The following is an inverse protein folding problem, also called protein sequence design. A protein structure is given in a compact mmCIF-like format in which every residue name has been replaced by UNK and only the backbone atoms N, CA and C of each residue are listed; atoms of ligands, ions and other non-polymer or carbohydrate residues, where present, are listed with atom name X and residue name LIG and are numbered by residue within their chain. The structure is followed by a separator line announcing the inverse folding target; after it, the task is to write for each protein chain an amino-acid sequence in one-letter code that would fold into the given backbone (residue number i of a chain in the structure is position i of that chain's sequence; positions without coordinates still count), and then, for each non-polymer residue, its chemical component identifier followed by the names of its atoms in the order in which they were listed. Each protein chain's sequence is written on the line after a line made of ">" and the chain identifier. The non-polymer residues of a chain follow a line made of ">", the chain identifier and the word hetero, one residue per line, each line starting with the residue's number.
data_IF_721745989219
#
_entry.id   IF_721745989219
#
_cell.length_a   1.000
_cell.length_b   1.000
_cell.length_c   1.000
_cell.angle_alpha   90.00
_cell.angle_beta   90.00
_cell.angle_gamma   90.00
#
_symmetry.space_group_name_H-M   'P 1'
#
loop_
_entity.id
_entity.type
_entity.pdbx_description
1 polymer ?
#
# COMPACT_ATOMS: atom_id res chain seq x y z
N UNK A 1 -10.23 -16.08 -20.91
CA UNK A 1 -9.64 -17.63 -21.23
C UNK A 1 -8.26 -17.58 -20.77
N UNK A 2 -7.48 -16.40 -21.04
CA UNK A 2 -6.01 -16.70 -21.51
C UNK A 2 -4.97 -16.10 -20.33
N UNK A 3 -5.99 -15.92 -18.83
CA UNK A 3 -4.69 -15.78 -17.67
C UNK A 3 -5.28 -16.57 -16.77
N UNK A 4 -5.62 -17.87 -16.70
CA UNK A 4 -5.31 -18.90 -16.04
C UNK A 4 -3.88 -19.49 -16.41
N UNK A 5 -3.03 -19.38 -17.35
CA UNK A 5 -1.86 -19.81 -17.77
C UNK A 5 -0.84 -19.27 -16.74
N UNK A 6 -0.87 -18.07 -15.80
CA UNK A 6 0.05 -17.17 -15.10
C UNK A 6 0.25 -17.54 -14.10
N UNK A 7 -0.73 -18.37 -13.29
CA UNK A 7 -0.76 -19.02 -12.19
C UNK A 7 -0.22 -20.05 -11.80
N UNK A 8 0.70 -20.90 -13.07
CA UNK A 8 1.42 -21.79 -12.67
C UNK A 8 2.47 -21.64 -12.09
N UNK A 9 2.16 -22.43 -10.63
CA UNK A 9 3.38 -22.80 -9.37
C UNK A 9 4.46 -21.82 -9.53
N UNK A 10 5.01 -20.48 -9.03
CA UNK A 10 5.61 -19.67 -9.36
C UNK A 10 6.75 -20.58 -8.05
N UNK A 11 7.53 -21.34 -9.12
CA UNK A 11 8.73 -22.20 -8.65
C UNK A 11 9.30 -21.04 -7.78
N UNK A 12 9.68 -21.51 -7.05
CA UNK A 12 11.27 -20.74 -5.42
C UNK A 12 12.56 -20.39 -6.69
N UNK A 13 12.73 -18.90 -7.03
CA UNK A 13 13.40 -19.09 -7.56
C UNK A 13 14.71 -18.90 -7.18
N UNK A 14 15.43 -20.29 -8.15
CA UNK A 14 16.96 -20.23 -7.99
C UNK A 14 18.05 -19.35 -8.34
N UNK A 15 18.67 -18.73 -7.30
CA UNK A 15 20.23 -17.86 -7.84
C UNK A 15 21.53 -18.70 -8.27
N UNK A 16 21.77 -18.09 -8.82
CA UNK A 16 23.16 -18.76 -9.19
C UNK A 16 24.31 -17.73 -8.90
N UNK A 17 25.33 -17.75 -8.94
CA UNK A 17 26.85 -17.37 -8.65
C UNK A 17 27.31 -17.41 -9.84
N UNK A 18 28.62 -16.68 -9.96
CA UNK A 18 29.22 -16.71 -11.52
C UNK A 18 29.64 -17.81 -12.02
N UNK A 19 29.74 -19.07 -10.86
CA UNK A 19 30.31 -20.34 -11.37
C UNK A 19 29.09 -21.03 -11.51
N UNK A 20 27.56 -21.16 -11.71
CA UNK A 20 26.47 -21.57 -11.65
C UNK A 20 25.81 -22.54 -10.35
N UNK A 21 26.74 -21.82 -9.17
CA UNK A 21 26.68 -22.62 -8.44
C UNK A 21 25.26 -22.28 -7.52
N UNK A 22 24.42 -22.79 -6.58
CA UNK A 22 22.78 -22.20 -5.80
C UNK A 22 23.85 -21.18 -4.77
N UNK A 23 23.44 -20.29 -5.15
CA UNK A 23 23.11 -19.40 -4.05
C UNK A 23 22.42 -18.59 -3.28
N UNK A 24 22.46 -18.21 -2.00
CA UNK A 24 21.09 -17.45 -0.64
C UNK A 24 21.29 -16.54 -1.04
N UNK A 25 20.40 -15.77 -1.29
CA UNK A 25 19.87 -14.28 -1.49
C UNK A 25 20.66 -13.33 -0.47
N UNK A 26 21.06 -12.21 -0.35
CA UNK A 26 22.15 -11.24 0.45
C UNK A 26 21.60 -11.20 2.22
N UNK A 27 20.07 -10.80 1.44
CA UNK A 27 19.53 -10.44 2.21
C UNK A 27 17.87 -10.72 1.77
N UNK A 28 17.28 -10.98 2.90
CA UNK A 28 15.33 -11.20 2.35
C UNK A 28 14.60 -10.35 3.42
N UNK A 29 13.74 -9.34 2.85
CA UNK A 29 12.71 -8.39 3.81
C UNK A 29 11.36 -8.77 2.64
N UNK A 30 10.69 -8.64 3.99
CA UNK A 30 8.84 -8.45 4.01
C UNK A 30 8.52 -7.12 3.93
N UNK A 31 8.21 -6.71 2.94
CA UNK A 31 7.35 -5.33 2.88
C UNK A 31 5.78 -5.45 3.58
N UNK A 32 5.96 -5.04 4.13
CA UNK A 32 4.80 -4.98 5.38
C UNK A 32 3.87 -3.87 4.60
N UNK A 33 2.18 -4.34 4.80
CA UNK A 33 1.36 -3.30 4.23
C UNK A 33 0.62 -3.13 5.49
N UNK A 34 0.44 -3.51 6.40
CA UNK A 34 -0.49 -3.77 7.34
C UNK A 34 -1.65 -4.54 7.05
N UNK A 35 -1.87 -4.45 6.04
CA UNK A 35 -3.09 -5.27 6.06
C UNK A 35 -3.07 -7.02 5.89
N UNK A 36 -4.34 -7.69 5.54
CA UNK A 36 -4.59 -9.18 5.69
C UNK A 36 -3.58 -9.69 5.57
N UNK A 37 -3.07 -9.61 4.02
CA UNK A 37 -2.17 -10.98 3.70
C UNK A 37 -0.90 -10.56 3.81
N UNK A 38 -0.49 -9.20 3.96
CA UNK A 38 0.89 -8.80 3.85
C UNK A 38 0.92 -9.28 6.10
N UNK A 39 -0.10 -8.60 6.83
CA UNK A 39 0.26 -9.52 8.06
C UNK A 39 0.12 -10.83 8.33
N UNK A 40 -0.67 -11.48 7.59
CA UNK A 40 -1.15 -12.84 7.67
C UNK A 40 0.60 -13.61 7.50
N UNK A 41 1.44 -13.34 6.32
CA UNK A 41 2.69 -13.46 6.05
C UNK A 41 3.59 -13.47 6.98
N UNK A 42 3.51 -12.30 7.23
CA UNK A 42 4.57 -11.78 8.57
C UNK A 42 4.27 -12.64 10.01
N UNK A 43 2.98 -12.47 10.58
CA UNK A 43 2.73 -13.59 11.60
C UNK A 43 3.23 -15.40 11.24
N UNK A 44 2.63 -15.86 9.85
CA UNK A 44 3.14 -17.40 9.50
C UNK A 44 4.76 -17.25 9.24
N UNK A 45 5.59 -16.12 9.23
CA UNK A 45 6.93 -16.53 9.25
C UNK A 45 7.41 -16.77 11.21
N UNK A 46 6.60 -15.56 11.42
CA UNK A 46 7.12 -15.70 13.45
C UNK A 46 6.72 -17.24 13.62
N UNK A 47 5.55 -17.88 13.12
CA UNK A 47 5.53 -18.90 13.46
C UNK A 47 5.76 -20.24 13.02
N UNK A 48 7.05 -19.48 11.74
CA UNK A 48 7.87 -20.70 11.51
C UNK A 48 6.85 -21.92 10.52
N UNK A 49 5.86 -21.46 9.42
CA UNK A 49 4.55 -21.65 8.92
C UNK A 49 5.23 -21.29 7.06
N UNK A 50 6.75 -20.72 7.06
CA UNK A 50 7.02 -20.24 5.65
C UNK A 50 8.67 -21.02 5.45
N UNK A 51 8.39 -21.56 4.26
CA UNK A 51 10.11 -22.35 4.22
C UNK A 51 11.45 -21.39 4.48
N UNK A 52 11.16 -20.08 4.36
CA UNK A 52 12.51 -19.32 4.59
C UNK A 52 11.87 -18.01 5.58
N UNK A 53 12.67 -17.42 6.40
CA UNK A 53 12.77 -16.31 7.49
C UNK A 53 13.08 -15.32 6.88
N UNK A 54 12.23 -14.12 7.19
CA UNK A 54 12.83 -12.46 6.44
C UNK A 54 13.95 -12.00 7.49
N UNK A 55 15.13 -11.61 7.04
CA UNK A 55 15.81 -10.65 7.68
C UNK A 55 15.45 -9.53 8.47
N UNK A 56 14.09 -8.79 7.73
CA UNK A 56 13.56 -7.64 8.12
C UNK A 56 12.41 -7.38 7.61
N UNK A 57 11.09 -7.05 8.55
CA UNK A 57 9.92 -6.48 7.98
C UNK A 57 10.08 -4.87 7.86
N UNK A 58 9.79 -4.45 7.30
CA UNK A 58 9.85 -2.88 6.58
C UNK A 58 8.28 -2.38 6.41
N UNK A 59 7.50 -1.77 7.09
CA UNK A 59 6.64 -1.52 7.40
C UNK A 59 6.87 0.38 6.77
N UNK A 60 6.46 1.19 5.72
CA UNK A 60 6.42 2.15 5.08
C UNK A 60 5.04 3.03 5.60
N UNK A 61 5.44 3.95 6.41
CA UNK A 61 4.27 4.78 6.78
C UNK A 61 3.87 6.01 6.22
N UNK A 62 3.06 6.51 5.72
CA UNK A 62 2.16 7.63 4.73
C UNK A 62 2.36 8.88 5.80
N UNK A 63 2.31 8.44 6.98
CA UNK A 63 1.80 9.48 7.80
C UNK A 63 0.17 9.84 8.11
N UNK A 64 -0.45 9.54 7.33
CA UNK A 64 -2.27 9.20 7.12
C UNK A 64 -3.12 8.08 6.68
N UNK A 65 -1.88 6.90 7.87
CA UNK A 65 -3.04 5.57 7.86
C UNK A 65 -3.98 5.87 9.09
N UNK A 66 -4.94 5.12 9.02
CA UNK A 66 -6.35 5.12 9.65
C UNK A 66 -5.96 4.15 10.93
N UNK A 67 -6.50 5.08 12.43
CA UNK A 67 -5.84 4.77 13.72
C UNK A 67 -5.89 3.32 14.09
N UNK A 68 -6.49 2.32 13.30
CA UNK A 68 -6.71 0.86 13.92
C UNK A 68 -5.33 0.33 12.97
N UNK A 69 -4.85 0.70 11.76
CA UNK A 69 -3.62 0.39 10.92
C UNK A 69 -2.43 0.46 12.19
N UNK A 70 -2.12 1.83 12.78
CA UNK A 70 -1.41 2.08 13.96
C UNK A 70 -1.52 1.25 14.87
N UNK A 71 -2.51 1.23 15.43
CA UNK A 71 -2.64 -0.06 16.46
C UNK A 71 -2.39 -1.10 15.86
N UNK A 72 -2.69 -2.30 15.28
CA UNK A 72 -2.23 -2.98 14.02
C UNK A 72 -0.73 -3.34 14.03
N UNK A 73 0.05 -2.24 13.78
CA UNK A 73 1.32 -2.25 13.69
C UNK A 73 1.93 -2.37 14.84
N UNK A 74 1.63 -1.62 16.09
CA UNK A 74 2.27 -1.85 17.43
C UNK A 74 1.86 -2.85 17.70
N UNK A 75 0.95 -4.10 17.55
CA UNK A 75 0.59 -5.05 18.03
C UNK A 75 1.73 -5.68 17.19
N UNK A 76 2.20 -5.89 15.85
CA UNK A 76 2.58 -6.22 15.16
C UNK A 76 4.51 -6.17 15.37
N UNK A 77 4.51 -5.34 16.30
CA UNK A 77 5.52 -5.13 16.72
C UNK A 77 5.98 -6.34 17.91
N UNK A 78 5.15 -6.22 18.71
CA UNK A 78 5.29 -6.34 19.64
C UNK A 78 5.41 -8.47 19.66
N UNK A 79 4.34 -8.64 18.64
CA UNK A 79 3.68 -10.30 18.20
C UNK A 79 5.40 -10.71 17.51
N UNK A 80 5.85 -10.34 16.68
CA UNK A 80 7.25 -10.76 15.90
C UNK A 80 8.68 -10.40 16.29
N UNK A 81 8.79 -11.28 16.81
CA UNK A 81 10.29 -11.76 17.29
C UNK A 81 11.50 -12.29 16.78
N UNK A 82 11.41 -12.41 15.40
CA UNK A 82 12.05 -13.67 14.83
C UNK A 82 13.13 -12.63 13.62
N UNK A 83 12.73 -11.29 13.70
CA UNK A 83 13.49 -10.17 13.05
C UNK A 83 13.08 -8.93 12.84
N UNK A 84 13.82 -8.09 13.26
CA UNK A 84 13.92 -6.53 13.42
C UNK A 84 12.11 -6.32 12.05
N UNK A 85 11.13 -5.60 13.05
CA UNK A 85 9.81 -4.71 12.28
C UNK A 85 10.58 -3.42 12.37
N UNK A 86 10.70 -2.88 10.86
CA UNK A 86 11.09 -1.24 11.18
C UNK A 86 10.33 -0.39 10.17
N UNK A 87 9.86 0.22 10.42
CA UNK A 87 8.68 1.78 10.44
C UNK A 87 9.89 2.69 9.43
N UNK A 88 9.63 2.94 8.30
CA UNK A 88 9.77 4.19 7.46
C UNK A 88 8.85 4.60 6.90
N UNK A 89 9.07 6.10 6.68
CA UNK A 89 8.19 6.90 6.58
C UNK A 89 9.48 7.79 5.73
N UNK A 90 8.59 8.60 4.76
CA UNK A 90 9.15 10.12 3.49
C UNK A 90 9.11 11.11 4.32
N UNK A 91 7.28 11.40 4.08
CA UNK A 91 6.84 12.70 4.87
C UNK A 91 5.38 12.32 4.78
N UNK A 92 4.25 13.23 5.82
CA UNK A 92 2.81 13.19 5.55
C UNK A 92 2.31 13.27 4.57
N UNK A 93 1.97 11.91 3.32
CA UNK A 93 0.94 12.45 2.18
C UNK A 93 0.13 13.55 2.93
N UNK A 94 -0.85 13.73 3.62
CA UNK A 94 -1.45 14.44 4.63
C UNK A 94 -1.34 16.13 4.45
N UNK A 95 -0.59 16.28 5.07
CA UNK A 95 0.65 17.49 5.23
C UNK A 95 0.99 18.00 3.94
N UNK A 96 1.61 17.32 2.63
CA UNK A 96 2.36 17.50 1.69
C UNK A 96 0.92 17.77 0.90
N UNK A 97 0.09 17.15 0.84
CA UNK A 97 -1.17 17.72 0.08
C UNK A 97 -2.04 18.43 0.06
N UNK A 98 -2.28 18.88 1.72
CA UNK A 98 -2.67 20.57 1.88
C UNK A 98 -1.87 21.51 1.50
N UNK A 99 -0.55 21.06 1.37
CA UNK A 99 0.58 22.11 1.37
C UNK A 99 0.35 22.41 -0.01
N UNK A 100 0.65 21.62 -1.16
CA UNK A 100 0.52 21.55 -2.53
C UNK A 100 -0.64 21.85 -3.12
N UNK A 101 -1.92 22.09 -2.02
CA UNK A 101 -3.50 23.02 -2.38
C UNK A 101 -3.17 24.56 -1.94
N UNK A 102 -2.55 24.43 -1.02
CA UNK A 102 -2.25 25.88 -0.61
C UNK A 102 -0.86 26.29 -0.29
N UNK A 103 -0.62 26.71 -1.28
CA UNK A 103 0.89 26.81 -1.53
C UNK A 103 0.65 28.34 -0.67
N UNK A 104 2.22 28.69 0.36
CA UNK A 104 2.29 29.77 1.00
C UNK A 104 3.09 30.83 0.27
N UNK A 105 2.27 32.15 -0.86
CA UNK A 105 3.35 33.09 -1.32
C UNK A 105 4.40 33.69 -0.80
N UNK A 106 5.82 33.02 -1.34
CA UNK A 106 7.10 33.82 -1.40
C UNK A 106 7.22 32.64 0.20
N UNK A 107 7.20 31.44 0.36
CA UNK A 107 7.40 30.66 1.05
C UNK A 107 8.73 30.05 0.46
N UNK A 108 9.52 29.48 1.35
CA UNK A 108 10.55 28.74 0.42
C UNK A 108 10.64 27.79 0.29
N UNK A 109 10.74 27.05 -1.45
CA UNK A 109 10.22 26.17 -1.82
C UNK A 109 10.50 24.65 -1.73
N UNK A 110 11.07 24.77 -0.61
CA UNK A 110 11.94 23.28 0.23
C UNK A 110 10.92 22.11 0.39
N UNK A 111 9.60 22.14 -0.16
CA UNK A 111 9.02 21.12 -0.50
C UNK A 111 9.44 20.61 -1.68
N UNK A 112 9.55 21.75 -3.01
CA UNK A 112 9.46 21.17 -3.86
C UNK A 112 10.76 20.10 -4.35
N UNK A 113 11.43 20.01 -2.92
CA UNK A 113 12.99 19.37 -3.05
C UNK A 113 12.12 17.84 -3.22
N UNK A 114 11.17 17.46 -3.10
CA UNK A 114 10.79 15.60 -3.21
C UNK A 114 10.92 15.65 -4.78
N UNK A 115 11.86 16.41 -6.19
CA UNK A 115 12.27 16.19 -6.98
C UNK A 115 11.00 17.04 -7.68
N UNK A 116 10.72 18.13 -7.15
CA UNK A 116 9.53 18.72 -8.09
C UNK A 116 8.21 18.48 -8.25
N UNK A 117 7.82 17.07 -7.61
CA UNK A 117 6.41 16.80 -7.52
C UNK A 117 5.50 16.90 -6.40
N UNK A 118 4.41 17.24 -6.82
CA UNK A 118 3.03 17.06 -5.71
C UNK A 118 3.11 15.73 -5.86
N UNK A 119 2.45 15.19 -4.37
CA UNK A 119 2.06 13.90 -3.87
C UNK A 119 0.89 14.14 -4.90
N UNK A 120 0.64 12.87 -5.37
CA UNK A 120 -0.24 12.14 -6.14
C UNK A 120 -1.03 11.18 -5.88
N UNK A 121 -2.16 11.02 -4.88
CA UNK A 121 -3.15 10.06 -4.99
C UNK A 121 -3.94 10.32 -5.91
N UNK A 122 -4.58 9.08 -6.58
CA UNK A 122 -5.46 9.35 -7.65
C UNK A 122 -6.62 9.90 -7.47
N UNK A 123 -6.78 11.23 -7.16
CA UNK A 123 -8.09 12.13 -7.09
C UNK A 123 -8.93 12.03 -7.81
N UNK A 124 -10.12 11.75 -7.68
CA UNK A 124 -10.94 12.27 -8.72
C UNK A 124 -10.98 13.79 -8.93
N UNK A 125 -11.44 13.97 -10.11
CA UNK A 125 -10.87 15.53 -10.88
C UNK A 125 -12.00 15.96 -12.03
N UNK A 126 -13.31 16.65 -11.56
CA UNK A 126 -14.35 17.37 -11.84
C UNK A 126 -14.15 18.54 -12.72
N UNK A 127 -14.58 18.39 -13.98
CA UNK A 127 -14.38 19.82 -14.56
C UNK A 127 -16.08 20.38 -14.80
N UNK A 128 -16.24 21.73 -14.68
CA UNK A 128 -17.92 22.09 -14.85
C UNK A 128 -18.92 22.08 -16.18
N UNK A 129 -19.54 20.83 -16.49
CA UNK A 129 -20.46 20.30 -17.33
C UNK A 129 -19.07 19.18 -18.20
N UNK A 130 -18.69 18.77 -17.62
CA UNK A 130 -17.37 17.70 -17.93
C UNK A 130 -17.63 16.24 -17.52
N UNK A 131 -16.95 15.50 -18.25
CA UNK A 131 -16.79 14.21 -17.11
C UNK A 131 -15.67 14.01 -16.38
N UNK A 132 -16.60 12.96 -15.13
CA UNK A 132 -15.24 13.08 -13.84
C UNK A 132 -14.39 11.98 -14.43
N UNK A 133 -12.81 12.68 -14.60
CA UNK A 133 -11.66 11.53 -14.45
C UNK A 133 -10.99 11.55 -12.90
N UNK A 134 -9.69 10.68 -13.17
CA UNK A 134 -9.24 9.96 -12.40
C UNK A 134 -7.30 10.88 -12.22
N UNK A 135 -7.05 11.04 -11.54
CA UNK A 135 -5.50 11.70 -11.51
C UNK A 135 -4.52 10.53 -11.69
N UNK A 136 -3.46 10.84 -12.68
CA UNK A 136 -2.33 9.62 -12.11
C UNK A 136 -1.55 9.52 -10.83
N UNK A 137 -2.02 7.80 -10.31
CA UNK A 137 -0.95 7.57 -9.10
C UNK A 137 -0.13 7.60 -8.85
N UNK A 138 0.37 8.07 -8.01
CA UNK A 138 2.33 8.11 -7.78
C UNK A 138 2.82 7.66 -6.41
N UNK A 139 1.28 7.74 -5.28
CA UNK A 139 1.71 7.86 -4.07
C UNK A 139 2.36 6.72 -3.73
N UNK A 140 2.26 5.81 -4.00
CA UNK A 140 2.68 4.02 -3.40
C UNK A 140 4.16 3.82 -4.00
N UNK A 141 4.52 5.02 -4.96
CA UNK A 141 6.07 4.67 -5.46
C UNK A 141 6.93 5.45 -4.35
N UNK A 142 6.28 6.70 -3.89
CA UNK A 142 7.10 8.03 -3.69
C UNK A 142 7.10 7.50 -2.03
N UNK A 143 5.78 7.40 -1.57
CA UNK A 143 5.41 7.10 -0.17
C UNK A 143 5.72 5.56 0.47
N UNK A 144 5.95 4.59 -0.44
CA UNK A 144 6.49 3.36 0.34
C UNK A 144 7.35 2.48 -0.41
N UNK A 145 6.94 2.46 -1.88
CA UNK A 145 8.70 2.33 -2.24
C UNK A 145 9.98 2.49 -2.53
N UNK A 146 9.96 3.82 -2.45
CA UNK A 146 11.17 4.74 -2.57
C UNK A 146 11.87 4.69 -1.10
N UNK A 147 10.78 4.99 0.31
CA UNK A 147 11.63 4.78 1.31
C UNK A 147 11.86 3.04 1.48
N UNK A 148 11.12 2.12 1.55
CA UNK A 148 11.49 0.84 1.36
C UNK A 148 12.99 0.78 1.36
N UNK A 149 13.12 1.05 -0.26
CA UNK A 149 14.14 1.08 -0.74
C UNK A 149 15.44 1.89 -0.20
N UNK A 150 14.99 2.56 0.38
CA UNK A 150 16.10 3.32 0.53
C UNK A 150 16.93 2.96 1.75
N UNK A 151 15.74 2.05 2.62
CA UNK A 151 15.83 1.35 3.63
C UNK A 151 17.04 -0.13 3.44
N UNK A 152 16.54 -0.80 2.56
CA UNK A 152 17.28 -1.78 2.17
C UNK A 152 18.65 -1.84 1.91
N UNK A 153 19.25 -0.25 1.03
CA UNK A 153 20.33 0.04 0.90
C UNK A 153 20.86 0.75 1.79
N UNK A 154 20.05 1.12 2.91
CA UNK A 154 20.73 1.51 4.42
C UNK A 154 21.26 0.17 4.87
N UNK A 155 20.61 -0.69 5.43
CA UNK A 155 20.68 -2.31 6.13
C UNK A 155 21.83 -2.93 5.08
N UNK A 156 22.46 -2.57 3.78
CA UNK A 156 23.24 -3.42 3.08
C UNK A 156 24.58 -2.58 3.06
N UNK A 157 24.69 -1.66 4.23
CA UNK A 157 25.56 -0.51 4.12
C UNK A 157 26.14 0.63 2.90
N UNK A 158 25.21 0.52 2.43
CA UNK A 158 25.47 1.26 0.76
C UNK A 158 25.24 3.18 0.70
N UNK A 159 26.08 3.90 0.99
CA UNK A 159 26.13 5.03 0.73
C UNK A 159 24.84 5.82 -0.07
N UNK A 160 24.60 6.86 0.18
CA UNK A 160 23.83 7.58 -0.68
C UNK A 160 25.06 8.00 -2.34
N UNK A 161 24.07 7.49 -3.19
CA UNK A 161 24.43 7.59 -4.79
C UNK A 161 25.58 6.55 -4.92
N UNK A 162 25.83 5.81 -4.04
CA UNK A 162 26.66 4.77 -4.37
C UNK A 162 26.10 3.36 -5.47
N UNK A 163 26.59 2.90 -5.92
CA UNK A 163 25.95 1.63 -7.04
C UNK A 163 26.19 0.61 -5.60
N UNK A 164 24.82 -0.37 -5.86
CA UNK A 164 24.49 -2.02 -5.56
C UNK A 164 26.11 -2.89 -5.70
N UNK A 165 26.48 -3.17 -5.15
CA UNK A 165 27.73 -4.53 -5.38
C UNK A 165 27.54 -5.26 -6.81
N UNK A 166 27.77 -5.64 -7.65
CA UNK A 166 27.22 -6.93 -8.23
C UNK A 166 27.29 -8.33 -7.86
N UNK A 167 26.04 -9.15 -8.03
CA UNK A 167 25.93 -10.12 -6.92
C UNK A 167 25.73 -10.29 -6.17
N UNK A 168 24.62 -8.80 -5.36
CA UNK A 168 24.04 -8.57 -4.31
C UNK A 168 22.38 -9.20 -5.16
N UNK A 169 21.87 -9.66 -4.22
CA UNK A 169 20.30 -10.12 -4.06
C UNK A 169 19.90 -9.90 -3.41
N UNK A 170 18.88 -9.20 -2.78
CA UNK A 170 18.37 -9.05 -1.97
C UNK A 170 16.65 -9.85 -2.51
N UNK A 171 15.73 -10.36 -1.60
CA UNK A 171 14.79 -10.94 -1.95
C UNK A 171 13.40 -9.83 -1.17
N UNK A 172 12.71 -9.44 -1.90
CA UNK A 172 11.44 -8.67 -1.12
C UNK A 172 10.23 -9.43 -1.68
N UNK A 173 9.77 -9.94 -0.36
CA UNK A 173 8.38 -10.81 0.07
C UNK A 173 7.44 -9.35 -0.14
N UNK A 174 6.21 -10.09 -0.85
CA UNK A 174 5.08 -8.99 -1.09
C UNK A 174 3.97 -9.86 -0.67
N UNK A 175 3.22 -9.74 -0.03
CA UNK A 175 2.33 -9.71 0.55
C UNK A 175 0.99 -10.21 -0.55
N UNK A 176 1.13 -11.17 -1.71
CA UNK A 176 0.27 -11.39 -2.59
C UNK A 176 -0.19 -12.67 -2.46
N UNK A 177 -1.48 -12.17 -2.51
CA UNK A 177 -2.17 -13.80 -2.53
C UNK A 177 -2.49 -14.51 -4.19
N UNK A 178 -3.06 -15.34 -4.43
CA UNK A 178 -3.59 -16.22 -5.50
C UNK A 178 -4.82 -15.29 -6.34
N UNK A 179 -5.46 -14.88 -5.99
CA UNK A 179 -6.53 -13.85 -5.90
C UNK A 179 -6.44 -12.76 -6.76
N UNK A 180 -5.03 -11.79 -6.62
CA UNK A 180 -4.53 -11.05 -6.42
C UNK A 180 -3.15 -10.99 -7.41
N UNK A 181 -2.87 -12.34 -8.02
CA UNK A 181 -1.50 -12.79 -9.35
C UNK A 181 -1.62 -11.59 -10.13
N UNK A 182 -2.68 -10.69 -10.60
CA UNK A 182 -2.43 -10.11 -11.79
C UNK A 182 -1.58 -8.45 -11.36
N UNK A 183 -1.72 -8.77 -9.80
CA UNK A 183 -0.86 -7.95 -9.35
C UNK A 183 0.93 -7.68 -9.26
N UNK A 184 1.45 -8.74 -9.48
CA UNK A 184 2.73 -9.75 -9.59
C UNK A 184 3.51 -8.61 -10.73
N UNK A 185 4.50 -8.06 -10.07
CA UNK A 185 4.98 -7.21 -11.25
C UNK A 185 6.84 -7.57 -10.35
N UNK A 186 7.80 -7.76 -11.54
CA UNK A 186 9.41 -7.80 -10.92
C UNK A 186 9.59 -6.42 -10.79
N UNK A 187 10.85 -6.85 -9.71
CA UNK A 187 11.42 -5.06 -9.54
C UNK A 187 11.86 -4.84 -10.61
N UNK A 188 12.37 -3.66 -10.82
CA UNK A 188 13.25 -2.66 -12.04
C UNK A 188 14.85 -2.97 -11.51
N UNK A 189 14.73 -2.42 -10.31
CA UNK A 189 16.59 -2.68 -9.87
C UNK A 189 16.96 -4.03 -10.05
N UNK A 190 18.34 -4.33 -10.67
CA UNK A 190 18.84 -5.18 -10.56
C UNK A 190 19.44 -6.73 -9.82
N UNK A 191 19.21 -6.01 -8.35
CA UNK A 191 19.93 -6.54 -7.31
C UNK A 191 18.76 -6.90 -6.59
N UNK A 192 17.43 -6.13 -7.08
CA UNK A 192 16.12 -6.61 -6.13
C UNK A 192 15.50 -7.71 -6.35
N UNK A 193 15.15 -8.43 -6.18
CA UNK A 193 14.02 -9.57 -6.83
C UNK A 193 12.60 -9.99 -5.92
N UNK A 194 11.77 -10.34 -6.47
CA UNK A 194 10.34 -9.21 -5.70
C UNK A 194 10.16 -11.08 -5.86
N UNK A 195 9.44 -11.62 -4.58
CA UNK A 195 8.77 -13.01 -4.28
C UNK A 195 7.45 -12.72 -3.68
N UNK A 196 6.82 -13.88 -4.09
CA UNK A 196 4.90 -14.09 -3.19
C UNK A 196 4.91 -14.92 -2.71
N UNK A 197 5.37 -15.07 -1.40
CA UNK A 197 5.03 -16.84 -0.64
C UNK A 197 3.53 -16.99 -0.37
N UNK A 198 2.82 -16.04 -0.30
CA UNK A 198 1.15 -16.56 -0.31
C UNK A 198 1.24 -17.33 -1.48
N UNK A 199 1.66 -17.14 -2.70
CA UNK A 199 1.54 -17.29 -3.99
C UNK A 199 1.84 -18.77 -4.51
N UNK A 200 3.41 -18.54 -3.74
CA UNK A 200 3.89 -20.25 -3.70
C UNK A 200 3.21 -21.16 -2.60
N UNK A 201 2.81 -20.98 -1.42
CA UNK A 201 2.12 -21.35 -0.65
C UNK A 201 0.48 -21.75 -0.78
N UNK A 202 0.47 -21.58 -2.12
CA UNK A 202 -1.21 -21.42 -2.57
C UNK A 202 -2.55 -20.70 -2.01
N UNK A 203 -2.12 -19.71 -0.96
CA UNK A 203 -3.13 -18.74 -0.29
C UNK A 203 -3.52 -17.84 -1.10
N UNK A 204 -4.98 -17.93 -1.44
CA UNK A 204 -6.21 -16.58 -1.82
C UNK A 204 -6.21 -15.91 -0.09
N UNK A 205 -6.74 -14.78 -0.34
CA UNK A 205 -7.18 -13.73 0.56
C UNK A 205 -7.87 -14.72 1.49
N UNK A 206 -9.01 -15.35 0.55
CA UNK A 206 -10.23 -16.07 2.05
C UNK A 206 -8.97 -17.16 2.35
N UNK A 207 -8.30 -17.52 2.25
CA UNK A 207 -7.46 -18.47 3.28
C UNK A 207 -6.44 -17.56 3.89
N UNK A 208 -6.46 -16.73 4.15
CA UNK A 208 -5.24 -15.57 4.82
C UNK A 208 -6.89 -15.06 6.14
N UNK A 209 -7.67 -14.98 5.89
CA UNK A 209 -9.28 -14.93 6.41
C UNK A 209 -9.15 -16.01 7.53
N UNK A 210 -9.32 -17.29 6.72
CA UNK A 210 -9.58 -18.13 7.70
C UNK A 210 -8.51 -18.76 8.61
N UNK A 211 -7.58 -18.67 8.45
CA UNK A 211 -5.75 -18.53 8.98
C UNK A 211 -6.25 -17.79 10.33
N UNK A 212 -6.50 -16.39 10.39
CA UNK A 212 -6.98 -15.49 11.84
C UNK A 212 -8.22 -16.21 12.41
N UNK A 213 -9.17 -17.07 11.44
CA UNK A 213 -10.55 -17.20 12.43
C UNK A 213 -9.97 -18.60 13.05
N UNK A 214 -9.92 -19.52 12.32
CA UNK A 214 -9.61 -21.06 12.73
C UNK A 214 -8.35 -20.69 13.67
N UNK A 215 -7.49 -19.75 13.75
CA UNK A 215 -5.99 -19.89 14.86
C UNK A 215 -6.60 -19.23 15.96
N UNK A 216 -7.31 -18.09 15.64
CA UNK A 216 -7.63 -16.81 17.23
C UNK A 216 -6.52 -16.73 17.80
N UNK A 217 -5.13 -16.83 17.31
CA UNK A 217 -3.96 -16.29 18.11
C UNK A 217 -3.84 -14.81 18.18
N UNK A 218 -4.72 -14.06 16.90
CA UNK A 218 -3.94 -12.69 16.44
C UNK A 218 -5.10 -12.13 16.04
N UNK A 219 -5.44 -10.80 15.98
CA UNK A 219 -6.15 -9.93 15.67
C UNK A 219 -6.29 -9.76 14.30
N UNK A 220 -7.45 -9.79 13.61
CA UNK A 220 -7.81 -9.64 12.44
C UNK A 220 -7.84 -8.18 12.18
N UNK A 221 -6.45 -8.06 11.10
CA UNK A 221 -6.35 -6.43 10.80
C UNK A 221 -7.43 -5.69 9.69
N UNK A 222 -7.86 -4.43 9.81
CA UNK A 222 -8.36 -3.99 9.40
C UNK A 222 -7.53 -3.85 7.59
N UNK A 223 -8.26 -3.45 6.47
CA UNK A 223 -7.98 -3.36 4.86
C UNK A 223 -6.86 -1.63 5.54
N UNK A 224 -5.69 -2.23 5.01
CA UNK A 224 -4.95 -0.96 5.45
C UNK A 224 -4.83 0.08 3.85
N UNK A 225 -5.16 1.27 3.70
CA UNK A 225 -5.03 2.37 3.17
C UNK A 225 -5.29 3.44 3.62
N UNK A 226 -4.52 4.14 3.51
CA UNK A 226 -4.72 6.05 3.73
C UNK A 226 -6.12 6.61 4.36
N UNK A 227 -6.45 6.71 5.46
CA UNK A 227 -7.84 7.94 5.72
C UNK A 227 -8.19 8.31 4.13
N UNK A 228 -7.45 9.18 3.67
CA UNK A 228 -8.28 9.60 1.85
C UNK A 228 -7.88 8.91 0.74
N UNK A 229 -7.64 7.61 0.74
CA UNK A 229 -7.57 6.84 -0.50
C UNK A 229 -8.51 7.08 -1.28
N UNK A 230 -8.67 7.50 -2.69
CA UNK A 230 -9.73 7.63 -3.47
C UNK A 230 -10.43 6.45 -4.05
N UNK A 231 -9.81 5.15 -3.63
CA UNK A 231 -9.27 3.90 -3.64
C UNK A 231 -10.53 2.79 -2.83
N UNK A 232 -11.24 3.79 -1.75
CA UNK A 232 -12.21 3.77 -0.59
C UNK A 232 -13.35 3.03 -1.29
N UNK A 233 -13.85 2.06 -1.10
CA UNK A 233 -15.35 1.66 -1.33
C UNK A 233 -16.27 2.25 -0.68
N UNK A 234 -17.72 2.59 -0.87
CA UNK A 234 -18.36 2.83 0.12
C UNK A 234 -18.58 2.36 1.54
N UNK A 235 -18.41 1.26 1.26
CA UNK A 235 -18.41 0.13 2.87
C UNK A 235 -17.33 0.36 3.72
N UNK A 236 -16.39 0.90 3.14
CA UNK A 236 -14.99 1.69 4.02
C UNK A 236 -15.35 2.97 4.40
N UNK A 237 -15.66 3.39 3.65
CA UNK A 237 -16.04 5.29 4.25
C UNK A 237 -17.53 5.12 4.85
N UNK A 238 -18.46 4.10 4.78
CA UNK A 238 -19.01 3.63 6.23
C UNK A 238 -18.50 3.38 7.32
N UNK A 239 -17.76 2.22 7.17
CA UNK A 239 -17.02 1.78 8.20
C UNK A 239 -15.99 3.22 8.82
N UNK A 240 -15.72 3.79 8.06
CA UNK A 240 -15.05 5.37 8.77
C UNK A 240 -15.82 6.42 9.12
N UNK A 241 -16.90 6.77 9.01
CA UNK A 241 -18.09 7.48 9.23
C UNK A 241 -18.59 6.64 10.51
N UNK A 242 -18.68 5.38 10.93
CA UNK A 242 -19.47 5.03 11.91
C UNK A 242 -18.61 4.70 12.91
N UNK A 243 -17.09 4.06 12.58
CA UNK A 243 -16.88 3.64 13.69
C UNK A 243 -15.59 4.47 13.99
N UNK A 244 -15.42 5.31 12.76
CA UNK A 244 -13.83 6.10 13.44
C UNK A 244 -13.59 7.30 12.87
N UNK A 245 -14.69 8.37 13.87
CA UNK A 245 -15.57 9.75 13.55
C UNK A 245 -14.03 10.38 13.15
N UNK A 246 -13.06 10.22 13.71
CA UNK A 246 -11.89 11.04 13.71
C UNK A 246 -11.37 11.14 12.59
N UNK A 247 -11.09 9.89 11.81
CA UNK A 247 -10.40 9.82 10.67
C UNK A 247 -11.61 10.05 9.47
N UNK A 248 -12.70 10.16 9.68
CA UNK A 248 -13.86 10.53 8.90
C UNK A 248 -13.41 12.35 9.06
N UNK A 249 -13.30 12.50 9.97
CA UNK A 249 -13.84 13.99 10.34
C UNK A 249 -12.39 14.67 9.31
N UNK A 250 -11.33 14.03 9.63
CA UNK A 250 -9.56 14.31 9.15
C UNK A 250 -9.92 13.91 7.51
N UNK A 251 -10.52 13.15 6.88
CA UNK A 251 -10.93 13.03 5.33
C UNK A 251 -11.68 14.06 4.96
N UNK A 252 -12.72 14.19 5.33
CA UNK A 252 -13.90 15.44 5.02
C UNK A 252 -13.06 16.58 4.82
N UNK A 253 -11.67 17.46 6.15
CA UNK A 253 -10.74 18.48 6.25
C UNK A 253 -10.04 18.18 5.02
N UNK A 254 -9.88 16.84 4.58
CA UNK A 254 -8.33 17.26 3.63
C UNK A 254 -9.41 17.59 2.02
N UNK A 255 -10.50 16.72 1.92
CA UNK A 255 -10.88 16.82 0.81
C UNK A 255 -11.62 18.37 0.59
N UNK A 256 -12.40 18.96 1.63
CA UNK A 256 -12.44 20.58 1.79
C UNK A 256 -11.23 21.32 1.17
N UNK A 257 -9.84 21.14 1.84
CA UNK A 257 -8.67 21.47 1.57
C UNK A 257 -8.11 21.74 0.42
N UNK A 258 -8.74 20.25 -0.24
CA UNK A 258 -8.01 19.78 -1.68
C UNK A 258 -8.56 20.46 -2.71
N UNK A 259 -9.95 20.84 -2.72
CA UNK A 259 -10.66 21.28 -3.97
C UNK A 259 -10.52 22.09 -5.32
N UNK A 260 -9.55 22.95 -4.94
CA UNK A 260 -9.43 24.26 -5.77
C UNK A 260 -7.52 24.43 -5.99
N UNK A 261 -7.15 23.42 -5.39
CA UNK A 261 -5.76 24.02 -4.93
C UNK A 261 -4.50 23.64 -6.00
N UNK A 262 -4.29 22.22 -6.39
CA UNK A 262 -3.53 21.75 -7.30
C UNK A 262 -3.29 22.51 -8.77
N UNK A 263 -1.83 23.47 -8.68
CA UNK A 263 -1.06 24.46 -9.33
C UNK A 263 -1.26 23.78 -10.93
N UNK A 264 -1.65 22.54 -11.25
CA UNK A 264 -1.78 22.27 -12.60
C UNK A 264 -3.27 21.58 -13.04
N UNK A 265 -3.71 22.11 -12.08
CA UNK A 265 -5.41 21.55 -12.73
C UNK A 265 -6.57 22.95 -12.92
N UNK A 266 -7.48 23.28 -13.63
CA UNK A 266 -8.52 24.05 -13.30
C UNK A 266 -9.83 22.97 -13.23
N UNK A 267 -9.24 21.66 -12.74
CA UNK A 267 -10.94 20.54 -12.30
C UNK A 267 -11.19 20.57 -10.88
N UNK A 268 -12.03 20.48 -9.69
CA UNK A 268 -12.06 20.32 -8.66
C UNK A 268 -11.81 19.05 -7.89
N UNK A 269 -11.40 19.09 -7.39
CA UNK A 269 -10.64 17.30 -6.72
C UNK A 269 -11.20 17.02 -5.80
N UNK A 270 -11.65 16.03 -5.83
CA UNK A 270 -12.16 14.63 -4.67
C UNK A 270 -12.09 13.70 -4.10
N UNK A 271 -12.04 13.24 -3.15
CA UNK A 271 -11.85 11.86 -2.37
C UNK A 271 -12.47 10.84 -3.30
N UNK A 272 -13.82 11.33 -3.28
CA UNK A 272 -14.78 10.31 -3.62
C UNK A 272 -15.52 10.22 -4.88
N UNK A 273 -15.46 9.38 -5.78
CA UNK A 273 -15.84 8.93 -6.92
C UNK A 273 -17.11 9.89 -7.90
N UNK A 274 -17.93 9.80 -6.95
CA UNK A 274 -19.18 10.86 -7.37
C UNK A 274 -18.51 12.30 -7.50
N UNK A 275 -17.39 12.95 -7.28
CA UNK A 275 -17.01 14.10 -6.91
C UNK A 275 -18.08 15.01 -6.19
N UNK A 276 -18.52 14.83 -5.41
CA UNK A 276 -18.83 16.19 -4.26
C UNK A 276 -17.94 15.74 -3.00
N UNK A 277 -18.47 16.62 -2.45
CA UNK A 277 -17.97 17.14 -1.05
C UNK A 277 -18.02 15.65 -0.17
N UNK A 278 -17.12 15.36 0.58
CA UNK A 278 -17.13 14.77 1.19
C UNK A 278 -18.18 14.57 2.19
N UNK A 279 -17.99 15.74 3.08
CA UNK A 279 -18.79 15.72 4.01
C UNK A 279 -19.82 16.19 3.81
N UNK A 280 -20.52 16.10 2.27
CA UNK A 280 -21.98 15.77 1.74
C UNK A 280 -22.73 14.79 2.03
N UNK A 281 -21.65 13.36 1.91
CA UNK A 281 -22.35 12.13 1.64
C UNK A 281 -22.89 12.15 2.89
N UNK A 282 -23.64 10.77 3.12
CA UNK A 282 -24.27 9.94 3.87
C UNK A 282 -24.03 8.23 3.61
N UNK A 283 -23.24 7.74 4.06
CA UNK A 283 -23.14 6.41 3.77
C UNK A 283 -23.41 5.62 4.95
N UNK A 284 -24.23 6.22 5.84
CA UNK A 284 -25.00 4.86 6.84
C UNK A 284 -26.60 5.16 6.16
N UNK A 285 -26.82 5.87 5.57
CA UNK A 285 -27.88 5.54 4.99
C UNK A 285 -28.01 4.56 3.64
N UNK A 286 -28.92 3.69 3.86
CA UNK A 286 -29.06 2.11 3.30
C UNK A 286 -29.02 2.13 1.44
N UNK A 287 -28.58 1.82 0.63
CA UNK A 287 -28.47 2.00 -0.45
C UNK A 287 -29.24 2.18 -1.35
N UNK A 288 -30.21 3.29 -2.07
CA UNK A 288 -31.55 3.28 -2.91
C UNK A 288 -31.80 1.98 -3.68
N UNK A 289 -32.93 1.45 -3.94
CA UNK A 289 -33.09 0.12 -4.53
C UNK A 289 -32.41 -0.05 -5.60
N UNK A 290 -32.43 0.83 -6.75
CA UNK A 290 -31.49 0.61 -7.76
C UNK A 290 -30.06 0.51 -7.54
N UNK A 291 -29.45 0.52 -6.52
CA UNK A 291 -27.85 0.06 -6.21
C UNK A 291 -27.68 -1.39 -5.73
N UNK A 292 -28.46 -1.82 -5.54
CA UNK A 292 -28.43 -3.40 -4.77
C UNK A 292 -27.82 -4.22 -6.00
N UNK A 293 -28.20 -4.04 -7.29
CA UNK A 293 -27.38 -4.74 -8.38
C UNK A 293 -25.95 -4.93 -8.76
N UNK A 294 -25.77 -3.50 -8.37
CA UNK A 294 -24.21 -3.31 -8.56
C UNK A 294 -23.31 -3.58 -7.83
N UNK A 295 -23.36 -4.01 -6.53
CA UNK A 295 -22.72 -4.55 -5.31
C UNK A 295 -22.01 -5.91 -5.29
N UNK A 296 -21.86 -6.82 -6.49
CA UNK A 296 -21.20 -7.79 -6.66
C UNK A 296 -20.00 -7.50 -7.39
N UNK A 297 -19.96 -6.92 -8.31
CA UNK A 297 -19.46 -6.55 -9.07
C UNK A 297 -17.90 -5.35 -8.66
N UNK A 298 -18.38 -4.87 -7.53
CA UNK A 298 -17.20 -3.80 -7.04
C UNK A 298 -16.25 -4.01 -6.05
N UNK A 299 -16.87 -5.28 -5.49
CA UNK A 299 -16.11 -5.53 -4.31
C UNK A 299 -14.73 -5.47 -5.32
N UNK A 300 -14.26 -6.47 -5.85
CA UNK A 300 -12.93 -7.00 -6.53
C UNK A 300 -12.10 -6.24 -6.79
N UNK A 301 -12.43 -4.96 -7.69
CA UNK A 301 -12.01 -3.98 -8.80
C UNK A 301 -10.45 -2.97 -8.71
N UNK A 302 -10.63 -2.57 -6.78
CA UNK A 302 -10.71 -1.05 -6.94
C UNK A 302 -9.38 -1.23 -5.34
N UNK A 303 -8.92 -2.42 -5.06
CA UNK A 303 -8.12 -2.54 -3.66
C UNK A 303 -6.92 -1.02 -4.24
N UNK A 304 -6.54 -0.57 -3.58
CA UNK A 304 -5.32 0.09 -3.68
C UNK A 304 -4.81 -1.11 -3.91
N UNK A 305 -4.26 -1.05 -4.96
CA UNK A 305 -3.14 -2.26 -6.05
C UNK A 305 -1.71 -1.71 -4.90
N UNK A 306 -1.80 -2.41 -3.74
CA UNK A 306 -0.78 -2.25 -2.77
C UNK A 306 0.66 -3.09 -3.49
N UNK A 307 0.85 -2.26 -4.55
CA UNK A 307 2.51 -2.28 -5.14
C UNK A 307 3.43 -1.76 -3.85
N UNK A 308 3.63 -2.29 -2.64
CA UNK A 308 4.36 -1.66 -1.81
C UNK A 308 5.50 -2.64 -1.92
N UNK A 309 6.37 -2.14 -3.09
CA UNK A 309 7.58 -2.72 -2.99
C UNK A 309 8.09 -2.85 -4.67
N UNK A 310 6.63 -2.14 -5.65
CA UNK A 310 7.52 -2.98 -7.25
C UNK A 310 7.52 -1.20 -7.59
#
# INVERSE_FOLDING_TARGET
>A
LNNMAAVAATKEPEYLDEEGKKKEPTLRILSLGAGVQSSCLALMAQEGLTKHKPDYMIFADTGWEPSFVYEHVEYLKKAITICPLITVERSNIREDLIRAANPIPGGNEEWKSFAGRVPNPPLFAARPGGKVGMLYRQCTHDYKVIPIQKKMREILGIKPRHRVKKGTIVEQWIGISTDEAMRMKKARLPWLESRWPLIEMKMSRADCLRWYRDGKKHPMPGKSSCIGCPYHHNDQWKNMQKNYPKDWEDACEVDDKIRHGLKNTTAELFLHKKAVPLRSMNFLEPPKQKDLFKTFDDEFSDECEGLCGV
#
